data_IF_476073108500
#
_entry.id   IF_476073108500
#
_cell.length_a   1.000
_cell.length_b   1.000
_cell.length_c   1.000
_cell.angle_alpha   90.00
_cell.angle_beta   90.00
_cell.angle_gamma   90.00
#
_symmetry.space_group_name_H-M   'P 1'
#
loop_
_entity.id
_entity.type
_entity.pdbx_description
1 polymer ?
#
# COMPACT_ATOMS: atom_id res chain seq x y z
N UNK A 1 20.24 -12.99 -9.14
CA UNK A 1 19.22 -12.69 -9.60
C UNK A 1 18.09 -12.54 -9.02
N UNK A 2 17.42 -13.96 -8.55
CA UNK A 2 16.16 -14.41 -7.90
C UNK A 2 15.84 -13.30 -6.35
N UNK A 3 16.66 -13.27 -5.88
CA UNK A 3 16.74 -12.00 -4.61
C UNK A 3 16.39 -10.44 -5.02
N UNK A 4 16.88 -10.15 -6.04
CA UNK A 4 16.78 -8.59 -6.17
C UNK A 4 15.61 -8.43 -6.98
N UNK A 5 15.27 -9.49 -7.85
CA UNK A 5 13.47 -9.84 -8.58
C UNK A 5 12.66 -9.21 -7.08
N UNK A 6 13.02 -10.51 -6.64
CA UNK A 6 11.44 -10.86 -5.68
C UNK A 6 11.26 -9.46 -4.42
N UNK A 7 12.59 -8.97 -3.89
CA UNK A 7 12.56 -7.80 -3.14
C UNK A 7 11.91 -6.25 -4.37
N UNK A 8 12.36 -6.40 -5.57
CA UNK A 8 11.54 -5.37 -6.02
C UNK A 8 10.39 -5.45 -6.51
N UNK A 9 10.21 -7.04 -6.34
CA UNK A 9 8.15 -7.17 -6.27
C UNK A 9 7.16 -6.63 -4.87
N UNK A 10 8.34 -7.27 -3.97
CA UNK A 10 8.07 -6.61 -2.28
C UNK A 10 7.63 -5.58 -2.21
N UNK A 11 8.54 -4.33 -2.54
CA UNK A 11 8.40 -3.10 -2.14
C UNK A 11 7.60 -2.80 -3.61
N UNK A 12 7.23 -3.04 -4.71
CA UNK A 12 6.80 -2.62 -5.52
C UNK A 12 5.05 -2.59 -5.57
N UNK A 13 4.67 -4.00 -5.36
CA UNK A 13 3.05 -4.75 -4.63
C UNK A 13 3.06 -4.86 -3.52
N UNK A 14 3.95 -4.68 -2.52
CA UNK A 14 3.48 -5.07 -1.13
C UNK A 14 2.27 -4.58 -0.45
N UNK A 15 2.67 -3.19 -0.73
CA UNK A 15 1.79 -1.80 -0.71
C UNK A 15 0.13 -1.70 -1.25
N UNK A 16 0.62 -1.82 -2.57
CA UNK A 16 -0.93 -1.47 -2.86
C UNK A 16 -2.14 -2.91 -2.95
N UNK A 17 -1.07 -3.85 -3.27
CA UNK A 17 -1.97 -5.17 -2.50
C UNK A 17 -2.58 -5.06 -1.24
N UNK A 18 -1.89 -4.39 -0.11
CA UNK A 18 -2.50 -4.51 1.10
C UNK A 18 -3.69 -3.30 1.28
N UNK A 19 -3.03 -2.14 0.29
CA UNK A 19 -4.62 -0.74 0.55
C UNK A 19 -5.58 -1.74 -0.47
N UNK A 20 -5.33 -2.36 -1.89
CA UNK A 20 -6.70 -2.75 -2.32
C UNK A 20 -7.48 -3.99 -1.37
N UNK A 21 -6.97 -4.45 -0.40
CA UNK A 21 -7.63 -5.16 0.25
C UNK A 21 -8.33 -4.71 0.88
N UNK A 22 -7.74 -3.61 1.62
CA UNK A 22 -8.10 -2.32 2.66
C UNK A 22 -9.44 -1.72 2.33
N UNK A 23 -9.15 -1.02 1.06
CA UNK A 23 -10.51 -0.46 0.80
C UNK A 23 -11.56 -0.70 0.54
N UNK A 24 -11.68 -2.01 0.48
CA UNK A 24 -12.76 -2.94 -0.15
C UNK A 24 -13.27 -3.39 1.49
N UNK A 25 -12.80 -3.54 2.51
CA UNK A 25 -13.09 -3.58 4.06
C UNK A 25 -13.34 -2.48 4.85
N UNK A 26 -12.74 -1.66 4.56
CA UNK A 26 -13.48 -0.06 5.31
C UNK A 26 -14.71 0.34 4.13
N UNK A 27 -14.51 -0.02 2.93
CA UNK A 27 -15.50 0.60 2.52
C UNK A 27 -17.29 -0.26 2.71
N UNK A 28 -17.11 -1.27 3.20
CA UNK A 28 -18.18 -2.70 3.55
C UNK A 28 -18.79 -1.92 5.15
N UNK A 29 -17.41 -1.57 5.78
CA UNK A 29 -17.38 -1.25 7.29
C UNK A 29 -18.38 0.20 7.18
N UNK A 30 -17.71 1.24 6.47
CA UNK A 30 -18.40 2.30 6.99
C UNK A 30 -19.72 2.37 5.99
N UNK A 31 -20.34 1.58 4.59
CA UNK A 31 -21.85 1.29 4.94
C UNK A 31 -22.18 0.89 5.23
N UNK A 32 -22.19 -0.37 5.95
CA UNK A 32 -22.98 -0.74 6.78
C UNK A 32 -22.93 -0.35 8.27
N UNK A 33 -22.16 1.08 8.82
CA UNK A 33 -22.27 1.51 9.58
C UNK A 33 -23.13 2.62 10.01
N UNK A 34 -22.95 3.62 8.36
CA UNK A 34 -24.01 4.64 7.98
C UNK A 34 -25.58 3.82 8.35
N UNK A 35 -25.87 2.62 7.65
CA UNK A 35 -27.29 2.08 7.25
C UNK A 35 -27.45 2.00 9.27
N UNK A 36 -26.89 1.33 10.13
CA UNK A 36 -27.38 1.31 11.04
C UNK A 36 -27.26 2.45 12.10
N UNK A 37 -26.65 3.22 11.58
CA UNK A 37 -26.86 4.76 12.24
C UNK A 37 -27.74 5.29 12.14
N UNK A 38 -28.37 5.27 10.75
CA UNK A 38 -29.43 6.00 10.17
C UNK A 38 -31.13 5.48 10.92
N UNK A 39 -30.61 3.98 10.57
CA UNK A 39 -31.97 2.87 11.47
C UNK A 39 -32.00 3.13 13.10
N UNK A 40 -31.00 3.46 13.91
CA UNK A 40 -30.70 3.83 14.86
C UNK A 40 -30.08 4.70 15.99
N UNK A 41 -30.58 6.33 15.13
CA UNK A 41 -30.12 7.21 15.73
C UNK A 41 -29.31 7.56 17.09
N UNK A 42 -29.90 6.77 18.09
CA UNK A 42 -30.23 6.84 19.06
C UNK A 42 -28.70 6.45 19.62
N UNK A 43 -28.39 5.11 19.26
CA UNK A 43 -27.03 4.58 18.99
C UNK A 43 -25.52 4.92 18.43
N UNK A 44 -26.14 6.10 17.35
CA UNK A 44 -25.35 6.43 16.27
C UNK A 44 -23.67 6.88 17.44
N UNK A 45 -23.40 7.20 18.20
CA UNK A 45 -22.19 7.83 18.85
C UNK A 45 -21.52 6.43 19.36
N UNK A 46 -21.98 5.28 19.79
CA UNK A 46 -21.72 4.27 19.86
C UNK A 46 -21.02 3.51 19.25
N UNK A 47 -22.15 3.05 18.28
CA UNK A 47 -22.13 2.50 16.28
C UNK A 47 -20.66 2.82 15.92
N UNK A 48 -20.62 4.48 15.69
CA UNK A 48 -19.68 5.05 15.63
C UNK A 48 -18.53 4.93 16.14
N UNK A 49 -18.13 4.58 17.41
CA UNK A 49 -16.98 4.20 18.08
C UNK A 49 -16.53 2.75 17.59
N UNK A 50 -17.66 1.90 17.44
CA UNK A 50 -17.09 0.52 17.25
C UNK A 50 -16.93 0.44 15.82
N UNK A 51 -17.17 1.27 15.02
CA UNK A 51 -16.73 1.34 13.71
C UNK A 51 -15.54 1.77 13.30
N UNK A 52 -15.35 2.97 13.94
CA UNK A 52 -14.04 3.56 13.69
C UNK A 52 -12.50 2.87 14.61
N UNK A 53 -13.05 1.78 15.84
CA UNK A 53 -12.12 0.83 16.36
C UNK A 53 -11.75 -0.42 15.26
N UNK A 54 -12.61 -0.45 14.35
CA UNK A 54 -12.64 -1.78 13.35
C UNK A 54 -11.80 -1.42 12.51
N UNK A 55 -11.71 0.40 11.87
CA UNK A 55 -11.48 0.89 10.53
C UNK A 55 -9.65 0.82 10.86
N UNK A 56 -9.35 1.52 12.52
CA UNK A 56 -7.82 1.71 13.39
C UNK A 56 -7.29 0.44 13.13
N UNK A 57 -7.95 -0.88 13.25
CA UNK A 57 -7.78 -1.98 13.01
C UNK A 57 -7.10 -2.57 11.66
N UNK A 58 -8.09 -2.19 10.52
CA UNK A 58 -8.13 -2.31 9.59
C UNK A 58 -6.80 -1.37 8.67
N UNK A 59 -6.32 -0.38 9.49
CA UNK A 59 -5.47 0.63 9.18
C UNK A 59 -4.34 0.31 9.24
N UNK A 60 -4.19 -0.06 10.83
CA UNK A 60 -3.01 -1.03 11.33
C UNK A 60 -2.40 -2.10 10.48
N UNK A 61 -3.13 -2.82 9.87
CA UNK A 61 -2.01 -3.85 8.60
C UNK A 61 -1.38 -2.90 7.75
N UNK A 62 -2.99 -2.12 6.94
CA UNK A 62 -2.20 -1.01 6.43
C UNK A 62 -0.65 -0.19 6.54
N UNK A 63 -0.49 0.22 7.77
CA UNK A 63 0.63 1.11 8.23
C UNK A 63 1.76 0.10 8.43
N UNK A 64 1.38 -0.93 9.16
CA UNK A 64 2.21 -2.11 9.28
C UNK A 64 2.77 -2.34 7.79
N UNK A 65 2.44 -2.60 6.51
CA UNK A 65 2.91 -2.91 5.70
C UNK A 65 3.34 -1.64 4.68
N UNK A 66 3.23 -0.45 5.28
CA UNK A 66 3.86 1.09 4.57
C UNK A 66 5.18 0.82 5.44
N UNK A 67 5.41 0.60 6.73
CA UNK A 67 6.68 0.42 7.68
C UNK A 67 7.38 -0.47 6.76
N UNK A 68 7.01 -1.41 6.33
CA UNK A 68 7.81 -2.70 6.02
C UNK A 68 8.36 -2.21 4.74
N UNK A 69 7.52 -1.85 3.71
CA UNK A 69 7.67 -1.29 2.28
C UNK A 69 8.95 -0.09 2.70
N UNK A 70 9.04 0.79 3.47
CA UNK A 70 9.59 2.14 3.73
C UNK A 70 11.42 0.85 3.91
N UNK A 71 11.09 0.28 5.08
CA UNK A 71 12.25 -0.57 5.85
C UNK A 71 12.73 -1.30 4.38
N UNK A 72 12.33 -1.68 3.47
CA UNK A 72 12.60 -2.85 2.45
C UNK A 72 13.14 -2.27 1.34
N UNK A 73 12.64 -0.84 1.40
CA UNK A 73 12.95 0.44 -0.03
C UNK A 73 14.74 0.35 0.63
N UNK A 74 15.00 0.44 1.62
CA UNK A 74 16.51 0.84 1.77
C UNK A 74 17.49 -0.09 1.62
N UNK A 75 16.86 -1.72 0.97
CA UNK A 75 17.68 -2.55 0.84
C UNK A 75 17.65 -2.62 -1.04
N UNK A 76 17.45 -2.02 -1.45
CA UNK A 76 17.44 -2.15 -3.02
C UNK A 76 18.52 -1.16 -3.29
N UNK A 77 19.32 -1.74 -4.61
CA UNK A 77 20.64 -1.41 -4.48
C UNK A 77 20.55 -0.02 -5.36
N UNK A 78 21.47 1.17 -5.32
CA UNK A 78 21.56 2.09 -5.57
C UNK A 78 22.03 2.44 -6.94
N UNK A 79 21.39 3.15 -7.77
CA UNK A 79 21.94 2.94 -9.34
C UNK A 79 23.28 3.95 -9.36
N UNK A 80 24.35 3.21 -9.37
CA UNK A 80 25.23 3.68 -9.89
C UNK A 80 25.59 4.86 -10.78
N UNK A 81 26.43 5.69 -10.94
CA UNK A 81 26.98 6.98 -12.04
C UNK A 81 27.14 6.05 -13.08
N UNK A 82 27.92 4.84 -13.43
CA UNK A 82 28.35 4.14 -14.38
C UNK A 82 26.90 3.55 -15.02
N UNK A 83 25.94 2.62 -14.43
CA UNK A 83 24.94 2.18 -14.64
C UNK A 83 23.82 2.93 -15.22
N UNK A 84 23.59 4.25 -14.53
CA UNK A 84 22.98 5.55 -15.31
C UNK A 84 23.37 5.66 -16.31
N UNK A 85 24.61 6.00 -16.97
CA UNK A 85 25.10 6.35 -18.14
C UNK A 85 25.13 5.17 -19.20
N UNK A 86 25.15 4.00 -18.62
CA UNK A 86 25.45 2.75 -19.39
C UNK A 86 23.23 2.67 -20.06
N UNK A 87 22.49 2.72 -19.09
CA UNK A 87 21.19 3.16 -19.31
C UNK A 87 20.54 3.69 -20.31
N UNK A 88 21.12 5.44 -20.64
CA UNK A 88 21.11 6.46 -21.26
C UNK A 88 21.65 6.02 -22.59
N UNK A 89 22.70 4.99 -22.79
CA UNK A 89 23.32 4.91 -23.58
C UNK A 89 22.80 3.81 -24.57
N UNK A 90 22.17 2.95 -23.61
CA UNK A 90 21.23 1.73 -24.25
C UNK A 90 20.01 1.93 -24.73
N UNK A 91 19.38 3.22 -24.07
CA UNK A 91 17.66 4.40 -24.37
C UNK A 91 18.39 4.85 -25.60
N UNK A 92 19.60 5.21 -25.70
CA UNK A 92 19.96 6.25 -27.45
C UNK A 92 20.21 5.45 -28.31
N UNK A 93 20.93 4.44 -27.95
CA UNK A 93 20.96 3.19 -29.00
C UNK A 93 19.54 2.54 -29.40
N UNK A 94 18.80 2.68 -28.45
CA UNK A 94 17.51 1.62 -29.05
C UNK A 94 16.29 2.59 -29.77
N UNK A 95 16.77 4.36 -29.94
CA UNK A 95 15.91 5.38 -30.68
C UNK A 95 16.93 5.48 -31.81
N UNK A 96 18.16 4.95 -31.92
CA UNK A 96 18.76 5.59 -32.97
C UNK A 96 18.44 4.35 -34.31
N UNK A 97 18.41 3.32 -33.55
CA UNK A 97 17.80 1.92 -34.67
C UNK A 97 16.75 1.99 -35.27
#
# INVERSE_FOLDING_TARGET
MIYLAALALAVGFGLPLAVLAAATAQGKAIAQGLESMSRQPESAASLQTAMLIGLAFIELFILLAFVLGFQLSGKMPDITAEQAVQMAQTAVEAVTQ
#
